data_IF_935716409375
#
_entry.id   IF_935716409375
#
_cell.length_a   1.000
_cell.length_b   1.000
_cell.length_c   1.000
_cell.angle_alpha   90.00
_cell.angle_beta   90.00
_cell.angle_gamma   90.00
#
_symmetry.space_group_name_H-M   'P 1'
#
loop_
_entity.id
_entity.type
_entity.pdbx_description
1 polymer ?
#
# COMPACT_ATOMS: atom_id res chain seq x y z
N UNK A 1 5.98 2.04 9.70
CA UNK A 1 7.28 2.30 8.77
C UNK A 1 6.82 3.75 8.09
N UNK A 2 7.70 4.36 7.36
CA UNK A 2 6.64 5.90 6.75
C UNK A 2 6.60 5.51 5.08
N UNK A 3 6.03 6.17 4.95
CA UNK A 3 5.35 6.07 3.66
C UNK A 3 5.19 7.85 2.67
N UNK A 4 5.16 7.41 1.39
CA UNK A 4 5.98 9.05 0.90
C UNK A 4 5.00 8.89 -0.30
N UNK A 5 5.39 9.61 -0.89
CA UNK A 5 5.00 10.15 -2.66
C UNK A 5 6.04 10.01 -3.13
N UNK A 6 6.36 9.12 -4.45
CA UNK A 6 6.87 9.45 -5.30
C UNK A 6 6.10 10.48 -6.57
N UNK A 7 5.88 12.03 -6.58
CA UNK A 7 5.25 12.57 -7.54
C UNK A 7 5.52 12.96 -8.79
N UNK A 8 7.15 12.33 -9.08
CA UNK A 8 7.21 12.57 -10.45
C UNK A 8 7.37 11.23 -10.95
N UNK A 9 7.15 10.12 -10.52
CA UNK A 9 7.03 8.44 -11.43
C UNK A 9 5.78 8.36 -10.52
N UNK A 10 5.20 8.74 -9.84
CA UNK A 10 3.91 8.26 -8.67
C UNK A 10 3.84 7.10 -9.04
N UNK A 11 4.87 7.61 -7.53
CA UNK A 11 4.78 6.10 -7.06
C UNK A 11 4.72 6.10 -5.33
N UNK A 12 3.63 5.31 -5.15
CA UNK A 12 4.16 4.44 -3.40
C UNK A 12 5.40 3.92 -2.80
N UNK A 13 5.76 5.02 -1.97
CA UNK A 13 7.31 4.48 -1.43
C UNK A 13 7.02 3.78 0.21
N UNK A 14 7.49 2.82 0.91
CA UNK A 14 7.95 2.05 1.84
C UNK A 14 9.15 2.33 2.64
N UNK A 15 9.55 3.54 3.28
CA UNK A 15 11.24 3.88 3.68
C UNK A 15 10.62 2.94 5.22
N UNK A 16 11.98 1.83 5.35
CA UNK A 16 12.18 0.81 6.28
C UNK A 16 13.63 0.76 6.62
N UNK A 17 13.48 0.72 7.84
CA UNK A 17 14.87 0.93 8.45
C UNK A 17 15.86 -1.02 8.40
N UNK A 18 17.34 -0.81 7.71
CA UNK A 18 18.25 -1.88 7.68
C UNK A 18 18.50 -2.58 9.09
N UNK A 19 18.68 -3.24 9.93
CA UNK A 19 19.08 -3.52 10.82
C UNK A 19 21.24 -3.65 10.64
N UNK A 20 20.85 -4.60 9.10
CA UNK A 20 22.38 -5.30 9.28
C UNK A 20 22.78 -4.09 8.26
N UNK A 21 22.63 -2.91 7.37
CA UNK A 21 23.46 -2.51 6.81
C UNK A 21 23.20 -0.66 7.40
N UNK A 22 22.75 -0.48 8.67
CA UNK A 22 22.24 0.72 9.53
C UNK A 22 22.05 2.01 8.58
N UNK A 23 21.43 1.35 7.36
CA UNK A 23 20.37 2.59 6.42
C UNK A 23 19.23 2.25 6.47
N UNK A 24 18.64 3.04 5.50
CA UNK A 24 17.08 3.11 4.91
C UNK A 24 17.24 2.49 3.60
N UNK A 25 16.14 1.61 3.45
CA UNK A 25 15.88 0.77 2.65
C UNK A 25 14.40 1.07 1.86
N UNK A 26 14.38 1.19 0.45
CA UNK A 26 13.01 1.78 -0.13
C UNK A 26 12.09 0.38 -0.79
N UNK A 27 10.96 0.39 -0.55
CA UNK A 27 9.76 -0.64 -1.69
C UNK A 27 9.15 0.49 -2.26
N UNK A 28 9.63 0.34 -3.94
CA UNK A 28 8.68 1.37 -4.75
C UNK A 28 7.86 0.12 -5.17
N UNK A 29 6.54 0.69 -5.74
CA UNK A 29 5.18 0.49 -6.40
C UNK A 29 4.75 1.60 -6.74
N UNK A 30 4.54 1.11 -7.92
CA UNK A 30 3.71 2.48 -9.28
C UNK A 30 2.33 2.20 -8.92
N UNK A 31 2.11 3.85 -8.56
CA UNK A 31 0.50 3.66 -8.23
C UNK A 31 -0.61 3.04 -8.86
N UNK A 32 -0.11 2.99 -10.07
CA UNK A 32 -1.32 2.41 -10.83
C UNK A 32 -1.37 0.28 -10.47
N UNK A 33 -0.19 0.02 -9.73
CA UNK A 33 -0.45 -1.39 -9.23
C UNK A 33 -0.78 -1.35 -7.90
N UNK A 34 -0.55 -0.35 -7.05
CA UNK A 34 -1.27 -0.11 -5.83
C UNK A 34 -2.72 -0.17 -5.86
N UNK A 35 -3.21 0.95 -6.94
CA UNK A 35 -5.22 1.03 -7.66
C UNK A 35 -5.47 -0.19 -7.87
N UNK A 36 -4.67 -0.96 -8.49
CA UNK A 36 -5.12 -1.99 -9.30
C UNK A 36 -5.73 -3.19 -7.95
N UNK A 37 -4.61 -3.14 -6.90
CA UNK A 37 -4.96 -4.14 -5.55
C UNK A 37 -5.97 -3.32 -4.68
N UNK A 38 -6.29 -2.41 -4.67
CA UNK A 38 -7.35 -1.51 -4.36
C UNK A 38 -8.43 -2.01 -4.46
N UNK A 39 -8.68 -1.63 -5.49
CA UNK A 39 -9.64 -2.18 -6.51
C UNK A 39 -10.03 -3.78 -6.50
N UNK A 40 -8.85 -3.85 -6.72
CA UNK A 40 -9.22 -6.24 -6.15
C UNK A 40 -10.22 -6.18 -4.66
N UNK A 41 -9.46 -5.16 -3.56
CA UNK A 41 -9.84 -5.64 -2.64
C UNK A 41 -11.66 -4.97 -2.10
N UNK A 42 -11.50 -3.79 -3.24
CA UNK A 42 -13.38 -3.13 -3.08
C UNK A 42 -14.28 -4.12 -3.39
N UNK A 43 -13.53 -5.00 -4.45
CA UNK A 43 -14.49 -5.97 -5.68
C UNK A 43 -14.87 -7.04 -5.55
N UNK A 44 -13.43 -7.36 -4.68
CA UNK A 44 -13.69 -9.18 -4.31
C UNK A 44 -13.75 -9.75 -3.11
N UNK A 45 -13.27 -8.62 -2.11
CA UNK A 45 -13.33 -8.89 -0.55
C UNK A 45 -14.46 -8.68 -0.10
N UNK A 46 -15.37 -9.44 0.69
CA UNK A 46 -16.77 -9.78 1.36
C UNK A 46 -15.71 -8.54 2.80
N UNK A 47 -16.61 -7.65 3.23
CA UNK A 47 -15.89 -6.50 4.23
C UNK A 47 -15.79 -7.16 5.45
N UNK A 48 -16.92 -7.93 5.26
CA UNK A 48 -16.79 -9.03 7.00
C UNK A 48 -16.49 -10.28 7.24
N UNK A 49 -15.73 -10.20 5.73
CA UNK A 49 -14.53 -11.69 5.78
C UNK A 49 -13.69 -11.69 6.31
N UNK A 50 -12.93 -12.07 6.77
CA UNK A 50 -11.45 -12.24 6.79
C UNK A 50 -10.51 -12.94 5.82
N UNK A 51 -9.39 -12.09 5.34
CA UNK A 51 -8.73 -12.80 4.28
C UNK A 51 -7.61 -13.25 4.19
N UNK A 52 -7.03 -14.06 3.55
CA UNK A 52 -5.05 -14.58 3.80
C UNK A 52 -5.10 -13.65 2.70
N UNK A 53 -3.53 -13.07 2.76
CA UNK A 53 -2.67 -12.36 1.15
C UNK A 53 -2.62 -13.47 0.65
N UNK A 54 -2.24 -15.14 1.09
CA UNK A 54 -2.49 -16.20 0.15
C UNK A 54 -3.20 -16.45 -0.85
N UNK A 55 -4.58 -16.38 0.14
CA UNK A 55 -6.03 -16.26 -1.02
C UNK A 55 -6.47 -15.56 -2.00
N UNK A 56 -5.79 -14.25 -1.53
CA UNK A 56 -5.58 -13.41 -3.24
C UNK A 56 -4.72 -13.11 -3.70
N UNK A 57 -3.43 -13.94 -3.83
CA UNK A 57 -2.61 -13.68 -4.85
C UNK A 57 -3.15 -14.82 -5.87
N UNK A 58 -2.68 -14.42 -7.07
CA UNK A 58 -2.09 -13.63 -7.68
C UNK A 58 -3.23 -12.44 -7.87
N UNK A 59 -2.59 -11.41 -7.76
CA UNK A 59 -3.31 -10.28 -8.07
C UNK A 59 -3.25 -9.45 -9.83
N UNK A 60 -4.11 -9.64 -10.59
CA UNK A 60 -3.44 -9.09 -11.65
C UNK A 60 -3.99 -7.46 -12.19
N UNK A 61 -2.87 -6.74 -12.88
CA UNK A 61 -3.47 -5.18 -13.41
C UNK A 61 -4.49 -5.55 -14.20
N UNK A 62 -4.62 -4.52 -15.66
CA UNK A 62 -6.09 -4.09 -16.18
C UNK A 62 -5.90 -4.59 -17.35
N UNK A 63 -4.49 -5.38 -18.02
CA UNK A 63 -3.66 -5.62 -18.79
C UNK A 63 -3.68 -7.21 -18.83
N UNK A 64 -3.95 -7.85 -17.66
CA UNK A 64 -4.07 -9.18 -17.15
C UNK A 64 -2.63 -9.67 -16.73
N UNK A 65 -1.29 -8.69 -16.70
CA UNK A 65 -0.32 -9.42 -16.03
C UNK A 65 -0.05 -9.51 -14.26
N UNK A 66 0.11 -10.50 -13.54
CA UNK A 66 0.46 -10.70 -12.45
C UNK A 66 0.95 -9.32 -11.65
N UNK A 67 0.42 -8.76 -10.84
CA UNK A 67 1.54 -7.90 -10.09
C UNK A 67 2.30 -8.67 -9.16
N UNK A 68 3.94 -8.27 -8.94
CA UNK A 68 4.43 -8.70 -8.35
C UNK A 68 4.23 -8.78 -6.78
N UNK A 69 4.12 -9.64 -5.75
CA UNK A 69 3.40 -10.18 -4.40
C UNK A 69 4.16 -8.72 -3.65
N UNK A 70 5.22 -8.67 -3.81
CA UNK A 70 5.87 -7.74 -3.10
C UNK A 70 5.60 -5.79 -3.08
N UNK A 71 4.56 -5.42 -4.30
CA UNK A 71 4.02 -4.89 -4.23
C UNK A 71 2.35 -4.32 -3.87
N UNK A 72 1.76 -6.37 -3.78
CA UNK A 72 0.77 -6.23 -2.97
C UNK A 72 1.29 -6.22 -1.72
N UNK A 73 1.67 -6.37 -0.74
CA UNK A 73 2.49 -6.50 0.55
C UNK A 73 2.88 -4.95 1.10
N UNK A 74 3.16 -4.29 0.28
CA UNK A 74 4.17 -2.58 0.03
C UNK A 74 2.68 -2.26 0.52
N UNK A 75 1.42 -2.25 -0.29
CA UNK A 75 0.41 -1.96 -0.63
C UNK A 75 -0.23 -2.34 0.67
N UNK A 76 -0.83 -3.10 1.34
CA UNK A 76 -1.59 -3.89 2.22
C UNK A 76 -1.07 -3.11 3.46
N UNK A 77 0.48 -3.05 3.38
CA UNK A 77 1.42 -2.54 4.78
C UNK A 77 1.09 -0.87 4.83
N UNK A 78 0.54 -0.58 3.70
CA UNK A 78 0.38 1.45 3.64
C UNK A 78 -1.53 1.55 4.17
N UNK A 79 -2.23 0.45 3.42
CA UNK A 79 -3.43 0.91 3.36
C UNK A 79 -4.02 0.34 5.43
N UNK A 80 -3.04 -0.46 5.77
CA UNK A 80 -3.05 -1.01 7.46
C UNK A 80 -2.88 0.23 7.87
N UNK A 81 -1.29 1.07 7.74
CA UNK A 81 -1.41 2.51 8.23
C UNK A 81 -2.05 3.62 8.21
N UNK A 82 -3.04 3.54 7.33
CA UNK A 82 -3.77 4.37 6.82
C UNK A 82 -5.49 4.08 7.76
N UNK A 83 -5.60 2.77 8.35
CA UNK A 83 -6.73 2.45 8.84
C UNK A 83 -8.09 2.12 7.49
N UNK A 84 -7.28 1.87 6.61
CA UNK A 84 -8.24 1.39 5.54
C UNK A 84 -8.57 -0.06 5.50
N UNK A 85 -7.47 -0.37 6.14
CA UNK A 85 -7.22 -1.94 6.13
C UNK A 85 -7.29 -2.29 7.69
N UNK A 86 -7.40 -3.37 8.11
CA UNK A 86 -7.21 -3.63 9.55
C UNK A 86 -6.11 -5.01 9.47
N UNK A 87 -5.59 -5.29 10.53
CA UNK A 87 -4.42 -6.49 10.93
C UNK A 87 -4.80 -7.42 11.56
N UNK A 88 -5.68 -8.62 11.63
CA UNK A 88 -6.32 -9.28 12.77
C UNK A 88 -5.65 -10.34 13.44
N UNK A 89 -4.02 -9.92 13.38
CA UNK A 89 -3.19 -11.17 14.03
C UNK A 89 -2.87 -11.92 13.01
N UNK A 90 -3.03 -13.49 13.32
CA UNK A 90 -2.75 -14.42 12.14
C UNK A 90 -3.63 -14.93 11.70
N UNK A 91 -4.80 -14.40 11.80
CA UNK A 91 -5.99 -14.67 11.38
C UNK A 91 -6.44 -13.63 9.70
N UNK A 92 -5.78 -12.56 9.42
CA UNK A 92 -5.33 -12.04 8.61
C UNK A 92 -5.93 -11.02 8.16
N UNK A 93 -6.99 -10.52 7.31
CA UNK A 93 -7.06 -9.06 7.02
C UNK A 93 -8.22 -8.78 6.60
N UNK A 94 -8.64 -7.44 7.03
CA UNK A 94 -10.31 -7.35 7.07
C UNK A 94 -10.39 -6.09 6.29
N UNK A 95 -10.90 -5.87 5.47
CA UNK A 95 -11.25 -4.44 4.86
C UNK A 95 -12.66 -3.63 6.09
N UNK A 96 -11.68 -2.60 6.13
CA UNK A 96 -13.23 -1.90 7.21
C UNK A 96 -14.38 -1.47 5.72
N UNK A 97 -15.35 -1.75 6.34
CA UNK A 97 -16.24 -1.36 5.81
C UNK A 97 -16.70 0.36 5.46
N UNK A 98 -17.03 0.34 4.40
CA UNK A 98 -17.22 2.02 3.84
C UNK A 98 -16.13 2.91 4.35
N UNK A 99 -14.68 2.05 4.78
CA UNK A 99 -13.71 3.14 4.64
C UNK A 99 -12.79 2.99 3.38
N UNK A 100 -12.32 1.79 2.76
CA UNK A 100 -11.86 1.14 2.01
C UNK A 100 -12.44 1.46 0.44
N UNK A 101 -12.89 2.97 -0.14
CA UNK A 101 -13.03 3.23 -1.35
C UNK A 101 -12.08 3.50 -2.33
N UNK A 102 -12.41 4.04 -3.89
CA UNK A 102 -11.73 4.32 -4.55
C UNK A 102 -10.87 5.69 -4.18
N UNK A 103 -12.24 6.31 -4.01
CA UNK A 103 -11.77 7.69 -3.24
C UNK A 103 -11.48 8.20 -2.35
N UNK A 104 -11.53 6.89 -1.37
CA UNK A 104 -10.86 7.06 -0.08
C UNK A 104 -9.00 6.99 0.25
N UNK A 105 -8.89 5.81 -1.32
CA UNK A 105 -7.42 5.67 -1.33
C UNK A 105 -6.76 6.74 -2.13
N UNK A 106 -7.27 7.20 -2.79
CA UNK A 106 -7.04 8.45 -4.02
C UNK A 106 -6.62 9.91 -3.16
N UNK A 107 -7.62 9.98 -2.05
CA UNK A 107 -7.79 10.80 -1.31
C UNK A 107 -5.84 10.37 -0.21
N UNK A 108 -6.30 9.34 0.24
CA UNK A 108 -4.75 9.77 1.38
C UNK A 108 -3.50 9.58 0.50
N UNK A 109 -3.97 9.01 -0.66
CA UNK A 109 -2.19 8.90 -1.70
C UNK A 109 -1.59 10.29 -1.66
N UNK A 110 -2.98 11.20 -2.41
CA UNK A 110 -3.02 12.65 -2.71
C UNK A 110 -2.47 13.26 -1.44
N UNK A 111 -2.73 13.00 0.19
CA UNK A 111 -2.15 13.24 1.29
C UNK A 111 -0.70 12.70 1.59
N UNK A 112 -0.05 12.12 1.12
CA UNK A 112 1.31 11.20 1.33
C UNK A 112 1.96 12.86 1.13
N UNK A 113 3.05 12.34 2.03
CA UNK A 113 3.95 13.76 1.59
C UNK A 113 5.11 13.13 -0.02
N UNK A 114 5.78 14.39 -0.05
CA UNK A 114 6.43 14.18 -1.48
C UNK A 114 7.55 14.19 -0.83
N UNK A 115 8.49 13.43 -2.07
CA UNK A 115 9.79 12.82 -2.24
C UNK A 115 10.63 14.50 -1.71
N UNK A 116 10.28 15.25 -1.59
CA UNK A 116 11.03 16.53 -1.62
C UNK A 116 11.06 17.25 -0.70
N UNK A 117 9.54 17.18 0.22
CA UNK A 117 9.39 17.65 1.64
C UNK A 117 9.98 16.56 2.36
N UNK A 118 10.41 15.47 2.24
CA UNK A 118 10.97 14.54 2.84
C UNK A 118 12.50 15.33 2.95
N UNK A 119 12.76 15.04 1.79
CA UNK A 119 14.54 16.02 1.48
C UNK A 119 14.72 17.53 2.62
N UNK A 120 13.74 18.11 2.28
CA UNK A 120 13.90 19.17 3.31
C UNK A 120 13.49 19.29 4.94
N UNK A 121 12.84 18.55 5.47
CA UNK A 121 13.05 17.91 6.71
C UNK A 121 14.08 17.31 7.11
N UNK A 122 14.84 17.31 6.59
CA UNK A 122 16.29 16.00 6.87
C UNK A 122 18.03 17.08 6.81
N UNK A 123 17.26 18.07 6.05
CA UNK A 123 18.42 18.84 5.96
C UNK A 123 18.09 20.41 6.85
N UNK A 124 16.89 20.45 7.91
CA UNK A 124 16.79 21.32 8.69
C UNK A 124 16.88 20.74 9.90
#
# INVERSE_FOLDING_TARGET
PKFIRDEFNDRLIKIGWSKKNRNEYEHRVPFAAAMNVARYLVESIDPDKLFQVDEILPIADSEGHEIPSYQVYVTLAWLISTGLVEKKGRDGYLVVPGRLTIQSFNDLFGKLPGTEDVKKMRNS
#
